data_IF_939037191017
#
_entry.id   IF_939037191017
#
_cell.length_a   1.000
_cell.length_b   1.000
_cell.length_c   1.000
_cell.angle_alpha   90.00
_cell.angle_beta   90.00
_cell.angle_gamma   90.00
#
_symmetry.space_group_name_H-M   'P 1'
#
loop_
_entity.id
_entity.type
_entity.pdbx_description
1 polymer ?
#
# COMPACT_ATOMS: atom_id res chain seq x y z
N UNK A 1 6.74 22.89 -14.54
CA UNK A 1 7.41 22.40 -13.48
C UNK A 1 8.51 23.07 -12.25
N UNK A 2 8.80 23.20 -11.53
CA UNK A 2 9.79 24.12 -10.70
C UNK A 2 11.13 23.30 -10.98
N UNK A 3 12.38 24.47 -11.41
CA UNK A 3 13.55 23.80 -11.63
C UNK A 3 14.48 24.58 -10.77
N UNK A 4 15.01 23.32 -10.04
CA UNK A 4 16.14 23.42 -8.89
C UNK A 4 17.35 23.23 -9.49
N UNK A 5 18.31 23.53 -8.98
CA UNK A 5 19.96 23.20 -9.04
C UNK A 5 20.59 22.44 -7.95
N UNK A 6 21.69 21.79 -7.66
CA UNK A 6 21.77 21.38 -6.47
C UNK A 6 23.36 22.24 -6.14
N UNK A 7 23.60 23.33 -6.92
CA UNK A 7 24.89 23.90 -7.02
C UNK A 7 23.89 25.02 -6.15
N UNK A 8 22.78 25.78 -6.42
CA UNK A 8 22.28 26.55 -5.79
C UNK A 8 22.24 27.01 -4.23
N UNK A 9 22.58 28.18 -3.90
CA UNK A 9 22.41 28.11 -2.05
C UNK A 9 21.03 28.11 -1.51
N UNK A 10 20.10 28.16 -2.29
CA UNK A 10 18.70 28.27 -1.76
C UNK A 10 18.66 26.46 -2.01
N UNK A 11 18.98 25.83 -2.57
CA UNK A 11 18.47 24.22 -3.32
C UNK A 11 18.15 23.38 -1.63
N UNK A 12 18.51 23.32 -0.75
CA UNK A 12 18.17 22.62 0.71
C UNK A 12 17.01 23.06 1.23
N UNK A 13 16.44 24.16 0.90
CA UNK A 13 15.28 25.29 1.46
C UNK A 13 14.11 24.87 0.39
N UNK A 14 14.46 24.95 -0.54
CA UNK A 14 13.58 24.77 -2.05
C UNK A 14 12.86 23.42 -1.72
N UNK A 15 14.38 22.35 -1.36
CA UNK A 15 13.58 20.60 -1.90
C UNK A 15 12.87 20.57 -0.30
N UNK A 16 13.38 20.97 0.99
CA UNK A 16 12.12 20.84 1.74
C UNK A 16 10.71 21.38 1.63
N UNK A 17 10.63 23.27 0.92
CA UNK A 17 9.48 23.47 0.94
C UNK A 17 8.71 22.55 -0.64
N UNK A 18 9.02 22.20 -1.09
CA UNK A 18 8.20 21.05 -2.34
C UNK A 18 8.23 19.78 -1.61
N UNK A 19 8.94 19.11 -0.41
CA UNK A 19 8.65 18.29 -0.09
C UNK A 19 7.56 18.14 1.45
N UNK A 20 7.19 19.55 1.85
CA UNK A 20 6.58 19.82 2.65
C UNK A 20 4.98 19.63 1.95
N UNK A 21 4.34 18.27 2.43
CA UNK A 21 3.33 17.74 2.83
C UNK A 21 2.26 17.77 3.83
N UNK A 22 1.59 19.18 3.93
CA UNK A 22 0.87 19.21 5.43
C UNK A 22 0.28 18.20 5.41
N UNK A 23 0.08 16.70 6.07
CA UNK A 23 -0.31 15.80 6.63
C UNK A 23 -0.83 16.19 7.67
N UNK A 24 -1.48 17.77 7.38
CA UNK A 24 -2.02 18.26 8.92
C UNK A 24 -3.51 17.29 8.60
N UNK A 25 -3.63 16.45 9.65
CA UNK A 25 -5.01 15.72 10.06
C UNK A 25 -6.05 17.30 10.08
N UNK A 26 -6.94 17.39 8.89
CA UNK A 26 -8.09 18.73 9.41
C UNK A 26 -8.56 18.22 10.28
N UNK A 27 -8.68 18.49 11.67
CA UNK A 27 -9.39 18.47 12.97
C UNK A 27 -11.27 17.91 12.68
N UNK A 28 -12.02 18.65 10.90
CA UNK A 28 -13.00 18.74 11.14
C UNK A 28 -13.56 17.20 10.58
N UNK A 29 -12.53 16.59 9.51
CA UNK A 29 -12.73 15.40 9.34
C UNK A 29 -12.35 14.34 10.20
N UNK A 30 -11.14 14.05 10.81
CA UNK A 30 -11.60 13.61 12.45
C UNK A 30 -12.66 13.71 12.96
N UNK A 31 -13.06 14.65 13.08
CA UNK A 31 -14.62 14.89 14.41
C UNK A 31 -15.73 14.15 13.47
N UNK A 32 -15.61 13.94 12.11
CA UNK A 32 -16.34 13.88 11.42
C UNK A 32 -16.37 12.01 11.37
N UNK A 33 -15.42 11.68 11.04
CA UNK A 33 -15.05 10.13 11.25
C UNK A 33 -15.21 9.79 12.18
N UNK A 34 -14.73 10.44 13.77
CA UNK A 34 -15.13 9.71 15.00
C UNK A 34 -16.37 9.66 14.86
N UNK A 35 -17.48 10.27 14.43
CA UNK A 35 -18.80 10.38 15.28
C UNK A 35 -19.60 9.14 13.70
N UNK A 36 -18.79 9.18 13.08
CA UNK A 36 -19.34 7.71 11.90
C UNK A 36 -18.99 6.27 12.51
N UNK A 37 -17.81 6.47 13.15
CA UNK A 37 -17.08 5.54 13.50
C UNK A 37 -17.82 4.73 14.95
N UNK A 38 -18.13 5.79 15.95
CA UNK A 38 -18.68 5.54 16.57
C UNK A 38 -20.24 5.12 16.58
N UNK A 39 -20.79 5.33 15.36
CA UNK A 39 -22.20 5.32 15.53
C UNK A 39 -22.18 3.72 14.08
N UNK A 40 -21.62 3.74 14.01
CA UNK A 40 -21.48 2.12 13.26
C UNK A 40 -21.19 0.98 14.29
N UNK A 41 -20.36 1.53 15.24
CA UNK A 41 -20.49 0.79 16.19
C UNK A 41 -21.61 0.33 17.07
N UNK A 42 -21.97 1.56 17.25
CA UNK A 42 -23.44 1.11 18.10
C UNK A 42 -25.07 0.74 17.29
N UNK A 43 -24.83 0.84 16.01
CA UNK A 43 -26.08 0.84 14.94
C UNK A 43 -26.04 -0.24 14.37
N UNK A 44 -25.12 -0.55 14.12
CA UNK A 44 -24.32 -1.90 12.61
C UNK A 44 -24.81 -1.35 11.85
N UNK A 45 -25.74 -2.08 11.22
CA UNK A 45 -25.52 -2.16 9.68
C UNK A 45 -26.57 -1.51 9.34
N UNK A 46 -27.74 -0.90 10.04
CA UNK A 46 -28.71 0.33 9.88
C UNK A 46 -27.78 1.78 10.35
N UNK A 47 -26.42 2.06 10.54
CA UNK A 47 -25.51 3.07 10.53
C UNK A 47 -24.98 3.29 8.53
N UNK A 48 -24.97 2.20 8.84
CA UNK A 48 -23.81 1.81 6.87
C UNK A 48 -24.96 1.97 6.23
N UNK A 49 -26.13 1.45 5.91
CA UNK A 49 -26.93 1.63 5.09
C UNK A 49 -27.11 3.17 5.04
N UNK A 50 -27.43 4.08 5.95
CA UNK A 50 -28.22 5.22 6.15
C UNK A 50 -26.78 6.03 5.75
N UNK A 51 -25.41 6.11 6.21
CA UNK A 51 -24.17 6.85 5.48
C UNK A 51 -23.94 6.56 3.94
N UNK A 52 -24.21 5.25 3.56
CA UNK A 52 -24.25 4.65 1.95
C UNK A 52 -25.17 5.62 1.40
N UNK A 53 -26.37 5.38 1.74
CA UNK A 53 -27.59 6.25 1.00
C UNK A 53 -27.06 7.83 0.82
N UNK A 54 -26.60 8.12 1.95
CA UNK A 54 -26.50 9.91 1.80
C UNK A 54 -24.54 9.97 1.15
N UNK A 55 -24.00 9.29 0.94
CA UNK A 55 -22.18 9.94 0.59
C UNK A 55 -22.59 9.16 -0.46
N UNK A 56 -23.18 7.82 -0.77
CA UNK A 56 -22.80 7.20 -1.87
C UNK A 56 -23.95 7.62 -2.86
N UNK A 57 -25.01 8.45 -2.63
CA UNK A 57 -26.32 8.31 -3.26
C UNK A 57 -27.30 6.95 -3.62
N UNK A 58 -26.62 5.68 -3.00
CA UNK A 58 -27.82 4.66 -2.70
C UNK A 58 -29.47 4.76 -2.38
N UNK A 59 -30.05 3.58 -2.87
CA UNK A 59 -31.29 3.91 -1.99
C UNK A 59 -31.55 2.30 -1.67
N UNK A 60 -30.44 2.01 -1.10
CA UNK A 60 -30.60 0.70 -0.21
C UNK A 60 -31.44 0.67 1.23
N UNK A 61 -32.15 -0.64 1.29
CA UNK A 61 -33.47 -0.45 2.39
C UNK A 61 -32.59 -1.91 3.58
N UNK A 62 -31.76 -2.60 2.63
CA UNK A 62 -30.83 -3.71 3.83
C UNK A 62 -29.49 -3.75 3.07
N UNK A 63 -28.68 -4.41 3.63
CA UNK A 63 -27.71 -4.82 3.33
C UNK A 63 -27.63 -5.80 2.48
N UNK A 64 -28.56 -6.83 2.32
CA UNK A 64 -28.49 -7.58 0.92
C UNK A 64 -28.68 -6.62 -0.82
N UNK A 65 -29.29 -5.42 -0.17
CA UNK A 65 -29.27 -4.54 -1.83
C UNK A 65 -27.92 -4.07 -1.68
N UNK A 66 -26.93 -4.24 -1.06
CA UNK A 66 -25.07 -4.02 -1.45
C UNK A 66 -23.96 -4.86 -0.86
N UNK A 67 -24.84 -6.38 -1.14
CA UNK A 67 -24.55 -7.47 -0.54
C UNK A 67 -23.78 -7.88 -2.39
N UNK A 68 -22.85 -8.31 -2.32
CA UNK A 68 -22.53 -9.41 -4.44
C UNK A 68 -21.98 -10.47 -3.86
N UNK A 69 -22.67 -11.28 -4.45
CA UNK A 69 -22.28 -12.74 -4.25
C UNK A 69 -21.15 -13.11 -5.50
N UNK A 70 -20.92 -14.29 -5.38
CA UNK A 70 -19.71 -14.89 -5.95
C UNK A 70 -20.11 -15.03 -7.18
N UNK A 71 -21.92 -14.89 -7.68
CA UNK A 71 -22.41 -15.13 -8.94
C UNK A 71 -22.53 -14.30 -9.48
N UNK A 72 -22.21 -12.89 -8.99
CA UNK A 72 -22.72 -11.26 -9.49
C UNK A 72 -20.66 -10.86 -9.95
N UNK A 73 -20.02 -11.60 -9.41
CA UNK A 73 -18.54 -11.49 -9.35
C UNK A 73 -18.26 -12.28 -10.62
N UNK A 74 -18.38 -13.60 -11.05
CA UNK A 74 -18.58 -14.82 -12.14
C UNK A 74 -19.14 -13.99 -13.22
N UNK A 75 -20.40 -13.33 -13.02
CA UNK A 75 -21.11 -13.00 -14.35
C UNK A 75 -20.37 -11.36 -14.75
N UNK A 76 -19.81 -10.64 -13.63
CA UNK A 76 -18.92 -9.20 -14.70
C UNK A 76 -18.12 -9.72 -15.06
N UNK A 77 -17.16 -11.10 -14.65
CA UNK A 77 -16.20 -11.15 -15.87
C UNK A 77 -16.52 -11.96 -16.79
N UNK A 78 -17.41 -12.64 -17.05
CA UNK A 78 -18.15 -13.01 -17.63
C UNK A 78 -18.24 -12.03 -19.01
N UNK A 79 -19.15 -10.69 -18.52
CA UNK A 79 -19.69 -9.89 -19.33
C UNK A 79 -18.51 -8.86 -20.06
N UNK A 80 -17.29 -8.75 -19.57
CA UNK A 80 -15.97 -8.56 -20.69
C UNK A 80 -15.85 -9.03 -21.89
N UNK A 81 -15.13 -7.81 -22.67
CA UNK A 81 -14.56 -8.68 -23.39
C UNK A 81 -13.04 -9.57 -23.31
N UNK A 82 -13.08 -10.66 -24.19
CA UNK A 82 -12.32 -11.71 -24.32
C UNK A 82 -10.32 -11.20 -23.70
N UNK A 83 -10.40 -9.83 -24.62
CA UNK A 83 -9.05 -9.14 -24.77
C UNK A 83 -8.72 -8.65 -22.67
N UNK A 84 -10.30 -8.19 -21.94
CA UNK A 84 -9.87 -7.78 -20.95
C UNK A 84 -9.53 -9.03 -20.42
N UNK A 85 -10.79 -9.66 -19.96
CA UNK A 85 -10.35 -11.27 -19.09
C UNK A 85 -9.33 -11.47 -19.47
N UNK A 86 -8.39 -12.16 -20.40
CA UNK A 86 -7.43 -12.17 -20.87
C UNK A 86 -6.17 -11.45 -20.18
N UNK A 87 -6.57 -9.98 -20.12
CA UNK A 87 -5.28 -8.87 -19.35
C UNK A 87 -5.39 -9.47 -17.65
N UNK A 88 -6.47 -9.75 -16.96
CA UNK A 88 -6.92 -9.49 -15.77
C UNK A 88 -6.00 -10.73 -15.48
N UNK A 89 -6.41 -12.43 -16.04
CA UNK A 89 -5.90 -13.06 -15.49
C UNK A 89 -3.85 -13.23 -15.90
N UNK A 90 -3.33 -12.84 -16.88
CA UNK A 90 -1.94 -12.74 -16.70
C UNK A 90 -1.72 -11.85 -16.17
N UNK A 91 -2.61 -10.39 -15.52
CA UNK A 91 -1.59 -9.81 -14.22
C UNK A 91 -2.02 -10.34 -13.51
N UNK A 92 -2.69 -10.68 -12.66
CA UNK A 92 -3.40 -11.62 -11.12
C UNK A 92 -2.07 -12.77 -11.40
N UNK A 93 -1.89 -13.76 -12.37
CA UNK A 93 -1.18 -14.88 -12.46
C UNK A 93 0.27 -14.23 -12.35
N UNK A 94 0.70 -12.92 -12.65
CA UNK A 94 2.54 -12.68 -12.50
C UNK A 94 2.16 -12.14 -10.91
N UNK A 95 1.16 -11.13 -10.28
CA UNK A 95 0.69 -10.86 -9.12
C UNK A 95 1.90 -12.55 -8.27
N UNK A 96 0.61 -13.07 -8.66
CA UNK A 96 0.63 -14.05 -7.70
C UNK A 96 1.74 -15.07 -8.29
N UNK A 97 2.69 -15.01 -8.86
CA UNK A 97 3.72 -15.57 -8.85
C UNK A 97 4.82 -15.23 -8.20
N UNK A 98 4.68 -13.51 -8.18
CA UNK A 98 5.88 -12.82 -7.87
C UNK A 98 5.56 -12.86 -6.02
N UNK A 99 4.54 -12.97 -5.15
CA UNK A 99 4.02 -13.01 -4.02
C UNK A 99 4.10 -14.45 -3.47
N UNK A 100 4.21 -15.81 -4.13
CA UNK A 100 4.41 -16.76 -3.57
C UNK A 100 6.29 -17.03 -3.20
N UNK A 101 6.88 -16.02 -3.64
CA UNK A 101 8.47 -15.93 -3.65
C UNK A 101 8.29 -15.08 -2.34
N UNK A 102 7.52 -14.07 -1.71
CA UNK A 102 7.57 -13.97 -0.13
C UNK A 102 7.16 -14.76 0.66
N UNK A 103 6.44 -15.90 0.22
CA UNK A 103 5.77 -16.71 1.37
C UNK A 103 6.60 -17.71 1.99
N UNK A 104 6.29 -16.54 3.95
CA UNK A 104 7.21 -17.32 4.71
C UNK A 104 6.98 -18.79 5.34
N UNK A 105 7.95 -19.67 5.88
CA UNK A 105 7.69 -20.69 6.35
C UNK A 105 7.86 -20.60 7.61
N UNK A 106 7.43 -21.79 8.48
CA UNK A 106 7.70 -22.00 9.78
C UNK A 106 9.17 -22.87 10.11
N UNK A 107 9.57 -22.52 10.95
CA UNK A 107 11.02 -23.15 11.06
C UNK A 107 11.49 -23.61 12.74
N UNK A 108 12.40 -24.53 12.83
CA UNK A 108 12.69 -24.45 14.45
C UNK A 108 14.31 -24.90 14.20
N UNK A 109 15.22 -24.91 15.31
CA UNK A 109 16.03 -25.57 15.64
C UNK A 109 15.99 -26.34 16.84
N UNK A 110 17.08 -27.02 17.23
CA UNK A 110 17.50 -27.72 18.76
C UNK A 110 18.39 -27.29 19.22
N UNK A 111 18.53 -26.56 20.14
CA UNK A 111 20.35 -26.08 20.79
C UNK A 111 20.91 -27.30 21.55
N UNK A 112 21.82 -27.47 21.92
CA UNK A 112 22.54 -28.52 22.37
C UNK A 112 22.03 -29.09 24.11
N UNK A 113 21.64 -28.37 24.59
CA UNK A 113 20.83 -28.85 25.39
C UNK A 113 19.48 -29.32 25.60
N UNK A 114 19.27 -29.10 24.49
CA UNK A 114 17.97 -29.98 23.61
C UNK A 114 16.68 -29.14 23.76
N UNK A 115 16.84 -28.11 23.90
CA UNK A 115 15.62 -26.71 23.82
C UNK A 115 15.51 -26.22 22.82
N UNK A 116 14.39 -26.74 22.00
CA UNK A 116 13.91 -26.73 20.93
C UNK A 116 13.18 -24.97 21.18
N UNK A 117 13.67 -24.44 20.33
CA UNK A 117 13.49 -22.79 19.47
C UNK A 117 13.03 -22.69 18.29
N UNK A 118 11.65 -22.10 18.18
CA UNK A 118 11.65 -21.72 16.21
C UNK A 118 10.28 -20.37 16.15
N UNK A 119 9.81 -20.71 15.11
CA UNK A 119 9.01 -19.65 14.60
C UNK A 119 7.83 -20.35 13.68
N UNK A 120 6.20 -20.65 14.47
CA UNK A 120 5.28 -20.74 13.58
C UNK A 120 4.90 -19.38 12.70
N UNK A 121 4.67 -20.02 11.63
CA UNK A 121 3.87 -18.84 10.55
C UNK A 121 2.17 -19.48 10.20
N UNK A 122 1.58 -18.17 10.63
CA UNK A 122 0.19 -18.73 10.16
C UNK A 122 -0.36 -17.41 9.65
N UNK A 123 -1.38 -17.46 8.40
CA UNK A 123 -2.21 -16.48 8.01
C UNK A 123 -3.08 -16.13 9.08
N UNK A 124 -3.77 -15.03 8.64
CA UNK A 124 -4.61 -13.75 9.45
C UNK A 124 -5.93 -14.68 8.67
N UNK A 125 -7.31 -14.51 9.54
CA UNK A 125 -8.57 -15.69 9.42
C UNK A 125 -9.07 -14.16 8.45
N UNK A 126 -9.22 -13.27 8.91
CA UNK A 126 -10.03 -12.77 7.99
C UNK A 126 -9.34 -10.87 7.50
N UNK A 127 -9.46 -10.57 6.28
CA UNK A 127 -9.35 -9.45 5.58
C UNK A 127 -10.06 -8.81 5.03
N UNK A 128 -9.82 -7.26 4.96
CA UNK A 128 -10.78 -6.30 4.20
C UNK A 128 -10.14 -5.90 3.44
N UNK A 129 -10.31 -5.46 2.47
CA UNK A 129 -9.51 -4.49 1.14
C UNK A 129 -10.40 -3.30 0.86
N UNK A 130 -9.98 -2.35 0.84
CA UNK A 130 -10.70 -1.06 0.41
C UNK A 130 -10.23 -0.58 -1.02
N UNK A 131 -11.51 -0.69 -1.84
CA UNK A 131 -11.32 -0.56 -3.54
C UNK A 131 -11.75 1.20 -3.04
N UNK A 132 -11.17 2.19 -3.94
CA UNK A 132 -11.69 3.78 -4.16
C UNK A 132 -12.68 3.51 -5.30
N UNK A 133 -13.39 3.86 -5.73
CA UNK A 133 -14.46 4.29 -6.09
C UNK A 133 -14.87 5.40 -6.44
N UNK A 134 -15.54 5.51 -8.05
CA UNK A 134 -15.87 7.20 -8.16
C UNK A 134 -14.97 8.13 -9.70
N UNK A 135 -13.78 8.55 -9.55
CA UNK A 135 -13.39 9.13 -10.74
C UNK A 135 -13.07 7.86 -11.44
N UNK A 136 -12.43 6.83 -11.05
CA UNK A 136 -11.74 6.22 -11.84
C UNK A 136 -12.27 4.77 -11.58
N UNK A 137 -12.10 3.68 -12.76
CA UNK A 137 -12.34 2.20 -11.85
C UNK A 137 -10.42 1.60 -11.35
N UNK A 138 -10.55 0.83 -10.52
CA UNK A 138 -9.19 0.61 -10.26
C UNK A 138 -9.43 -1.00 -9.91
N UNK A 139 -9.03 -1.45 -11.13
CA UNK A 139 -8.97 -3.22 -10.56
C UNK A 139 -7.93 -3.77 -10.38
N UNK A 140 -6.48 -2.93 -10.78
CA UNK A 140 -5.37 -2.64 -10.15
C UNK A 140 -4.75 -3.32 -8.76
N UNK A 141 -5.78 -1.78 -8.36
CA UNK A 141 -5.70 -2.58 -6.37
C UNK A 141 -6.75 -3.39 -6.13
N UNK A 142 -7.37 -3.91 -6.89
CA UNK A 142 -8.57 -5.41 -6.45
C UNK A 142 -6.95 -6.18 -6.29
N UNK A 143 -6.56 -6.40 -7.52
CA UNK A 143 -5.33 -7.76 -7.78
C UNK A 143 -4.50 -7.25 -6.48
N UNK A 144 -4.22 -6.06 -6.73
CA UNK A 144 -3.00 -6.33 -5.66
C UNK A 144 -3.01 -6.20 -4.35
N UNK A 145 -4.07 -6.20 -3.68
CA UNK A 145 -4.61 -5.89 -2.76
C UNK A 145 -4.99 -7.87 -1.95
N UNK A 146 -5.87 -7.95 -2.93
CA UNK A 146 -6.46 -9.40 -2.41
C UNK A 146 -5.56 -10.57 -2.89
N UNK A 147 -4.77 -10.55 -3.81
CA UNK A 147 -3.70 -11.70 -4.31
C UNK A 147 -2.38 -12.10 -3.04
N UNK A 148 -1.94 -11.43 -2.37
CA UNK A 148 -0.97 -11.54 -1.52
C UNK A 148 -1.87 -11.90 -0.35
N UNK A 149 -2.74 -11.53 -0.14
CA UNK A 149 -3.74 -11.90 1.14
C UNK A 149 -4.25 -13.87 0.75
N UNK A 150 -4.64 -14.35 -0.37
CA UNK A 150 -4.90 -15.00 -1.03
C UNK A 150 -3.60 -16.25 -0.92
N UNK A 151 -2.49 -15.68 -1.29
CA UNK A 151 -1.14 -16.29 -1.60
C UNK A 151 -0.81 -16.61 0.31
N UNK A 152 -0.89 -15.74 1.15
CA UNK A 152 -0.76 -15.83 2.49
C UNK A 152 -1.60 -17.19 3.03
N UNK A 153 -2.59 -17.38 2.24
CA UNK A 153 -3.48 -18.42 2.57
C UNK A 153 -4.86 -18.09 3.64
N UNK A 154 -5.26 -16.68 3.25
CA UNK A 154 -6.42 -15.51 4.47
C UNK A 154 -7.47 -16.44 3.48
N UNK A 155 -7.91 -17.59 4.20
CA UNK A 155 -9.70 -18.46 3.84
C UNK A 155 -10.85 -16.82 3.69
N UNK A 156 -10.65 -15.76 4.15
CA UNK A 156 -11.77 -14.92 4.02
C UNK A 156 -11.58 -13.85 3.58
N UNK A 157 -11.87 -13.09 2.36
CA UNK A 157 -11.04 -11.85 1.70
C UNK A 157 -12.18 -11.02 1.14
N UNK A 158 -12.81 -10.33 2.27
CA UNK A 158 -14.09 -9.41 1.91
C UNK A 158 -13.34 -7.75 1.51
N UNK A 159 -13.70 -7.71 0.23
CA UNK A 159 -13.50 -6.25 -0.23
C UNK A 159 -14.67 -5.07 0.09
N UNK A 160 -14.42 -4.21 0.14
CA UNK A 160 -15.87 -2.93 -0.01
C UNK A 160 -15.24 -1.71 -1.36
N UNK A 161 -16.10 -1.85 -1.61
CA UNK A 161 -16.38 -0.60 -2.83
C UNK A 161 -17.75 0.00 -3.13
N UNK A 162 -17.09 1.36 -3.01
CA UNK A 162 -18.46 2.49 -3.20
C UNK A 162 -18.79 2.27 -4.84
N UNK A 163 -20.34 2.34 -4.79
CA UNK A 163 -20.61 2.47 -6.04
C UNK A 163 -22.02 3.82 -5.93
N UNK A 164 -21.22 5.11 -6.17
CA UNK A 164 -22.16 6.01 -6.32
C UNK A 164 -23.06 5.53 -7.32
N UNK A 165 -24.50 6.09 -6.79
CA UNK A 165 -25.66 6.08 -7.90
C UNK A 165 -26.36 4.43 -8.03
N UNK A 166 -25.64 3.80 -7.25
CA UNK A 166 -25.61 2.39 -7.16
C UNK A 166 -25.15 1.76 -8.48
N UNK A 167 -24.39 2.29 -9.13
CA UNK A 167 -23.59 1.99 -10.61
C UNK A 167 -22.29 0.96 -10.06
N UNK A 168 -22.57 0.24 -10.72
CA UNK A 168 -21.63 -1.42 -10.21
C UNK A 168 -20.47 -1.48 -11.64
N UNK A 169 -18.99 -1.45 -11.29
CA UNK A 169 -18.11 -1.52 -12.22
C UNK A 169 -17.68 -3.06 -12.72
N UNK A 170 -18.01 -3.22 -13.68
CA UNK A 170 -17.24 -4.82 -14.32
C UNK A 170 -16.43 -5.22 -14.12
N UNK A 171 -15.36 -4.38 -14.42
CA UNK A 171 -13.68 -5.03 -14.61
C UNK A 171 -13.19 -4.33 -13.39
N UNK A 172 -13.94 -4.31 -12.55
CA UNK A 172 -13.43 -4.18 -10.68
C UNK A 172 -14.30 -5.87 -10.12
N UNK A 173 -15.34 -5.64 -10.16
CA UNK A 173 -16.38 -6.58 -9.65
C UNK A 173 -15.46 -8.36 -10.37
N UNK A 174 -14.81 -8.23 -11.91
CA UNK A 174 -14.25 -9.43 -12.39
C UNK A 174 -12.85 -9.29 -12.35
N UNK A 175 -12.26 -8.28 -11.47
CA UNK A 175 -10.81 -8.52 -10.77
C UNK A 175 -10.78 -9.02 -9.51
N UNK A 176 -12.16 -8.89 -8.56
CA UNK A 176 -12.37 -9.21 -7.64
C UNK A 176 -12.48 -10.76 -7.67
N UNK A 177 -13.32 -11.39 -8.31
CA UNK A 177 -13.36 -12.44 -8.95
C UNK A 177 -12.04 -13.23 -9.47
N UNK A 178 -11.16 -12.89 -10.27
CA UNK A 178 -9.84 -13.46 -10.33
C UNK A 178 -8.95 -13.48 -9.05
N UNK A 179 -9.20 -12.21 -8.59
CA UNK A 179 -8.25 -12.33 -7.43
C UNK A 179 -8.68 -13.44 -5.79
N UNK A 180 -9.42 -13.81 -6.08
CA UNK A 180 -10.39 -14.47 -5.48
C UNK A 180 -11.20 -14.14 -4.01
N UNK A 181 -11.40 -12.86 -4.13
CA UNK A 181 -12.18 -12.08 -2.93
C UNK A 181 -13.44 -13.02 -2.76
N UNK A 182 -13.81 -13.13 -1.03
CA UNK A 182 -14.83 -13.98 -1.23
C UNK A 182 -16.15 -13.33 -0.53
N UNK A 183 -16.47 -12.34 -0.50
CA UNK A 183 -17.38 -11.06 -0.32
C UNK A 183 -16.94 -10.31 -1.14
N UNK A 184 -18.38 -9.16 -1.16
CA UNK A 184 -18.05 -7.67 -1.44
C UNK A 184 -19.15 -7.17 -1.09
N UNK A 185 -18.90 -5.70 -0.50
CA UNK A 185 -19.91 -5.21 -0.26
C UNK A 185 -19.87 -3.65 -0.95
N UNK A 186 -21.15 -3.05 -1.34
CA UNK A 186 -20.95 -1.91 -2.56
C UNK A 186 -21.47 -0.90 -1.63
N UNK A 187 -19.88 -0.78 -0.10
CA UNK A 187 -20.24 0.65 0.94
C UNK A 187 -18.75 1.07 0.75
N UNK A 188 -18.27 2.49 1.05
CA UNK A 188 -17.58 3.30 0.87
C UNK A 188 -17.20 3.98 1.88
N UNK A 189 -16.05 4.91 2.05
CA UNK A 189 -15.83 6.00 3.32
C UNK A 189 -15.49 5.00 4.50
N UNK A 190 -15.69 6.11 5.36
CA UNK A 190 -15.49 5.81 6.49
C UNK A 190 -16.21 4.91 7.46
N UNK A 191 -17.85 4.61 7.28
CA UNK A 191 -18.55 3.84 7.46
C UNK A 191 -18.41 2.47 7.30
N UNK A 192 -17.84 2.33 6.39
CA UNK A 192 -17.28 0.69 5.60
C UNK A 192 -16.06 0.41 5.99
N UNK A 193 -14.95 1.46 6.66
CA UNK A 193 -13.80 1.28 7.50
C UNK A 193 -14.37 0.94 8.62
N UNK A 194 -14.90 1.43 9.38
CA UNK A 194 -15.69 1.00 10.58
C UNK A 194 -16.37 -0.01 10.85
N UNK A 195 -17.66 -0.64 9.93
CA UNK A 195 -17.96 -1.71 9.54
C UNK A 195 -17.17 -3.34 9.71
N UNK A 196 -16.03 -3.30 8.81
CA UNK A 196 -14.97 -4.18 8.57
C UNK A 196 -13.92 -3.95 9.72
N UNK A 197 -13.64 -2.89 10.64
CA UNK A 197 -13.05 -3.31 12.19
C UNK A 197 -13.64 -3.07 13.43
N UNK A 198 -15.35 -2.94 13.27
CA UNK A 198 -15.66 -3.28 14.41
C UNK A 198 -16.58 -4.92 14.25
N UNK A 199 -16.77 -4.91 13.01
CA UNK A 199 -18.15 -5.75 11.99
C UNK A 199 -19.52 -4.95 12.68
N UNK A 200 -20.30 -6.09 12.02
CA UNK A 200 -21.97 -5.31 12.01
C UNK A 200 -22.88 -6.92 11.89
N UNK A 201 -23.98 -6.52 12.00
CA UNK A 201 -24.71 -8.13 11.42
C UNK A 201 -24.52 -8.64 10.33
N UNK A 202 -24.06 -8.36 9.56
CA UNK A 202 -23.96 -8.33 7.72
C UNK A 202 -22.71 -8.74 7.79
N UNK A 203 -21.70 -7.35 8.10
CA UNK A 203 -19.92 -7.61 7.92
C UNK A 203 -19.41 -7.92 8.70
N UNK A 204 -18.46 -9.02 8.78
CA UNK A 204 -17.82 -9.46 9.60
C UNK A 204 -16.75 -8.52 9.83
N UNK A 205 -16.23 -8.89 11.57
CA UNK A 205 -15.10 -8.29 11.81
C UNK A 205 -13.83 -8.38 10.89
N UNK A 206 -12.75 -8.05 10.62
CA UNK A 206 -11.69 -8.08 10.14
C UNK A 206 -10.36 -8.22 10.87
N UNK A 207 -9.38 -9.08 10.81
CA UNK A 207 -7.75 -8.40 11.53
C UNK A 207 -7.70 -7.47 10.87
N UNK A 208 -7.25 -7.39 9.62
CA UNK A 208 -6.29 -6.25 8.85
C UNK A 208 -7.18 -5.89 8.02
N UNK A 209 -7.10 -4.49 7.44
CA UNK A 209 -7.67 -3.47 6.80
C UNK A 209 -6.66 -3.16 5.54
N UNK A 210 -6.88 -3.10 4.13
CA UNK A 210 -5.58 -2.65 3.44
C UNK A 210 -6.45 -1.95 1.79
N UNK A 211 -5.94 -1.66 1.33
CA UNK A 211 -6.08 -0.36 0.39
C UNK A 211 -6.11 1.12 0.97
N UNK A 212 -5.89 1.76 -0.49
CA UNK A 212 -6.06 3.10 -0.24
C UNK A 212 -7.81 3.69 -0.35
N UNK A 213 -7.89 4.96 -0.17
CA UNK A 213 -8.36 5.79 0.21
C UNK A 213 -8.71 7.41 0.28
N UNK A 214 -9.57 7.96 0.16
CA UNK A 214 -9.57 9.23 0.83
C UNK A 214 -9.35 9.74 2.32
N UNK A 215 -8.90 11.05 2.21
CA UNK A 215 -9.20 11.57 3.39
C UNK A 215 -10.22 11.16 4.81
N UNK A 216 -10.90 11.20 4.60
CA UNK A 216 -12.02 9.64 5.20
C UNK A 216 -11.78 8.81 5.46
N UNK A 217 -11.41 8.24 4.66
CA UNK A 217 -11.07 6.61 4.75
C UNK A 217 -9.48 6.80 5.33
N UNK A 218 -8.38 7.27 5.02
CA UNK A 218 -6.96 7.66 5.56
C UNK A 218 -7.56 7.87 7.15
N UNK A 219 -8.34 8.60 7.54
CA UNK A 219 -8.63 9.21 9.19
C UNK A 219 -9.05 7.82 9.56
N UNK A 220 -10.16 7.10 8.84
CA UNK A 220 -11.07 5.95 9.41
C UNK A 220 -9.77 4.77 10.18
N UNK A 221 -8.85 4.37 8.79
CA UNK A 221 -8.16 3.20 8.93
C UNK A 221 -7.36 3.75 10.45
N UNK A 222 -6.65 5.45 10.31
CA UNK A 222 -5.87 5.89 11.12
C UNK A 222 -6.35 5.19 12.97
N UNK A 223 -7.53 5.41 13.00
CA UNK A 223 -8.72 5.48 14.22
C UNK A 223 -8.63 4.23 14.75
N UNK A 224 -9.01 3.41 13.32
CA UNK A 224 -9.61 1.62 14.45
C UNK A 224 -8.23 0.83 14.40
N UNK A 225 -7.02 1.20 14.22
CA UNK A 225 -5.83 0.91 14.48
C UNK A 225 -5.54 0.69 15.81
N UNK A 226 -5.02 -0.88 15.81
CA UNK A 226 -4.96 -1.12 17.22
C UNK A 226 -6.43 -2.19 17.53
N UNK A 227 -7.52 -1.45 17.29
CA UNK A 227 -8.76 -2.91 16.96
C UNK A 227 -8.65 -3.50 16.14
N UNK A 228 -7.81 -3.21 14.76
CA UNK A 228 -7.91 -3.83 13.26
C UNK A 228 -6.40 -3.31 13.02
N UNK A 229 -5.83 -4.52 12.53
CA UNK A 229 -4.09 -4.26 11.32
C UNK A 229 -4.49 -3.16 10.55
N UNK A 230 -3.94 -2.22 10.16
CA UNK A 230 -3.87 -1.38 8.87
C UNK A 230 -2.85 -1.87 7.94
N UNK A 231 -2.70 -2.03 6.64
CA UNK A 231 -0.92 -1.44 5.59
C UNK A 231 -0.66 -0.69 6.09
N UNK A 232 -1.24 0.82 5.57
CA UNK A 232 -0.59 2.15 5.45
C UNK A 232 -1.21 3.18 5.70
N UNK A 233 -1.07 4.32 6.03
CA UNK A 233 -2.13 5.73 5.44
C UNK A 233 -0.82 6.00 4.63
N UNK A 234 -1.81 6.08 3.15
CA UNK A 234 -1.51 6.48 2.18
C UNK A 234 -1.82 7.69 2.14
N UNK A 235 -0.36 8.61 1.51
CA UNK A 235 -0.93 10.37 0.88
C UNK A 235 -0.96 10.00 -0.18
N UNK A 236 -0.78 11.50 -1.06
CA UNK A 236 -0.81 11.24 -2.41
C UNK A 236 0.63 10.80 -3.37
N UNK A 237 0.07 10.00 -4.61
CA UNK A 237 0.99 9.25 -4.79
C UNK A 237 2.10 10.43 -5.57
N UNK A 238 3.54 9.30 -5.86
CA UNK A 238 4.35 10.23 -5.79
C UNK A 238 5.35 9.37 -7.05
N UNK A 239 5.90 10.39 -7.64
CA UNK A 239 6.97 9.57 -8.69
C UNK A 239 8.28 10.21 -8.58
N UNK A 240 9.52 9.85 -8.65
CA UNK A 240 10.64 10.31 -9.34
C UNK A 240 11.34 9.61 -10.26
N UNK A 241 11.92 10.14 -10.77
CA UNK A 241 12.86 9.60 -12.24
C UNK A 241 13.92 10.47 -11.99
N UNK A 242 14.80 9.34 -11.87
CA UNK A 242 16.28 9.83 -12.04
C UNK A 242 16.84 9.24 -13.84
N UNK A 243 17.33 10.23 -14.61
CA UNK A 243 17.47 10.03 -15.54
C UNK A 243 19.17 10.61 -16.29
N UNK A 244 19.60 9.97 -17.02
CA UNK A 244 21.34 10.28 -17.42
C UNK A 244 21.19 10.96 -19.00
N UNK A 245 19.94 10.73 -19.31
CA UNK A 245 20.10 11.46 -21.01
C UNK A 245 19.75 10.14 -21.94
N UNK A 246 20.16 8.64 -21.12
CA UNK A 246 19.96 7.62 -22.44
C UNK A 246 18.44 7.31 -22.46
N UNK A 247 17.57 7.52 -21.69
CA UNK A 247 15.77 7.34 -22.28
C UNK A 247 15.72 8.51 -23.17
N UNK A 248 15.01 8.21 -24.26
CA UNK A 248 14.44 8.96 -24.99
C UNK A 248 13.36 9.99 -24.12
N UNK A 249 13.16 11.54 -24.58
CA UNK A 249 12.78 12.23 -23.59
C UNK A 249 11.30 11.84 -23.35
N UNK A 250 10.60 11.91 -24.46
CA UNK A 250 9.00 11.72 -24.40
C UNK A 250 8.90 10.26 -23.34
N UNK A 251 9.32 9.69 -23.67
CA UNK A 251 9.23 8.64 -22.86
C UNK A 251 9.36 8.84 -21.03
N UNK A 252 10.13 9.73 -20.63
CA UNK A 252 10.06 10.32 -19.50
C UNK A 252 9.48 11.43 -19.30
N UNK A 253 8.84 12.17 -20.35
CA UNK A 253 7.97 13.19 -19.95
C UNK A 253 6.10 11.97 -19.86
N UNK A 254 5.89 10.81 -20.19
CA UNK A 254 5.53 10.09 -20.43
C UNK A 254 4.75 9.45 -19.15
N UNK A 255 6.21 9.03 -18.52
CA UNK A 255 6.03 8.47 -16.93
C UNK A 255 5.85 9.44 -16.06
N UNK A 256 6.04 10.53 -16.02
CA UNK A 256 5.69 11.90 -15.30
C UNK A 256 3.80 11.96 -15.46
N UNK A 257 3.86 11.94 -16.69
CA UNK A 257 1.90 12.25 -16.81
C UNK A 257 1.44 11.29 -16.49
N UNK A 258 2.17 9.88 -16.37
CA UNK A 258 1.23 8.49 -15.81
C UNK A 258 0.85 8.96 -13.88
N UNK A 259 2.07 9.49 -13.78
CA UNK A 259 1.48 9.87 -12.31
C UNK A 259 0.84 11.25 -12.34
N UNK A 260 0.93 12.18 -12.78
CA UNK A 260 0.32 13.26 -12.58
C UNK A 260 -0.44 13.13 -13.17
N UNK A 261 -1.56 12.10 -13.69
CA UNK A 261 -2.98 12.32 -13.99
C UNK A 261 -4.05 11.52 -12.75
N UNK A 262 -3.04 10.98 -12.34
CA UNK A 262 -3.80 10.80 -10.86
C UNK A 262 -4.69 11.52 -10.11
N UNK A 263 -4.06 12.56 -9.39
CA UNK A 263 -4.72 13.65 -8.89
C UNK A 263 -3.64 14.93 -8.92
N UNK A 264 -4.76 16.07 -8.71
CA UNK A 264 -3.93 17.80 -8.59
C UNK A 264 -2.58 17.72 -7.62
N UNK A 265 -3.09 16.80 -6.44
CA UNK A 265 -1.86 16.63 -5.50
C UNK A 265 -0.74 15.52 -5.79
N UNK A 266 -0.82 14.79 -6.87
CA UNK A 266 -0.12 13.99 -7.27
C UNK A 266 1.43 14.82 -7.09
N UNK A 267 2.16 14.15 -7.06
CA UNK A 267 3.79 14.66 -7.16
C UNK A 267 4.76 14.03 -8.19
N UNK A 268 5.40 14.95 -9.22
CA UNK A 268 6.18 13.85 -9.91
C UNK A 268 7.54 15.22 -10.01
N UNK A 269 8.36 14.30 -10.10
CA UNK A 269 10.01 14.78 -9.74
C UNK A 269 10.78 14.40 -11.15
N UNK A 270 11.30 15.00 -11.58
CA UNK A 270 12.51 14.12 -12.46
C UNK A 270 14.10 15.16 -11.91
N UNK A 271 15.20 14.27 -11.51
CA UNK A 271 16.45 14.39 -11.38
C UNK A 271 17.23 13.63 -12.80
N UNK A 272 18.08 14.96 -13.31
CA UNK A 272 18.55 14.76 -14.79
C UNK A 272 20.47 15.15 -14.58
N UNK A 273 21.56 14.94 -14.55
CA UNK A 273 22.98 15.37 -14.61
C UNK A 273 23.29 16.24 -16.11
N UNK A 274 21.95 16.63 -16.66
CA UNK A 274 22.24 17.57 -17.78
C UNK A 274 21.10 18.52 -18.12
N UNK A 275 21.52 19.57 -18.30
CA UNK A 275 20.57 20.72 -18.39
C UNK A 275 19.98 20.55 -19.74
N UNK A 276 20.77 20.46 -20.70
CA UNK A 276 19.75 19.65 -22.00
C UNK A 276 19.05 18.99 -22.00
N UNK A 277 18.89 17.75 -21.08
CA UNK A 277 17.90 17.31 -21.13
C UNK A 277 17.03 17.49 -20.28
N UNK A 278 16.94 18.17 -19.53
CA UNK A 278 15.79 18.64 -18.79
C UNK A 278 15.07 19.86 -19.75
N UNK A 279 15.74 19.92 -20.75
CA UNK A 279 15.32 21.29 -21.40
C UNK A 279 14.60 20.20 -22.83
N UNK A 280 14.85 18.74 -22.87
CA UNK A 280 14.29 18.12 -24.14
C UNK A 280 13.20 17.74 -23.40
N UNK A 281 13.24 17.29 -21.81
CA UNK A 281 11.71 16.57 -21.28
C UNK A 281 10.75 17.63 -21.20
N UNK A 282 11.10 18.68 -20.65
CA UNK A 282 10.17 20.15 -20.98
C UNK A 282 9.82 19.86 -22.60
N UNK A 283 10.55 20.35 -23.34
CA UNK A 283 9.77 20.60 -24.64
C UNK A 283 8.98 19.13 -25.14
N UNK A 284 9.38 17.83 -24.57
CA UNK A 284 8.62 17.12 -24.65
C UNK A 284 7.11 17.02 -24.39
N UNK A 285 6.98 17.16 -22.59
CA UNK A 285 6.31 17.41 -22.43
C UNK A 285 5.10 18.91 -22.77
N UNK A 286 5.73 20.02 -23.09
CA UNK A 286 4.77 21.05 -23.97
C UNK A 286 4.47 20.53 -24.99
N UNK A 287 5.11 19.41 -25.66
CA UNK A 287 4.46 19.03 -27.00
C UNK A 287 2.95 17.34 -26.87
N UNK A 288 3.27 17.12 -25.56
CA UNK A 288 2.36 16.03 -25.52
C UNK A 288 1.24 16.05 -24.83
N UNK A 289 1.42 16.94 -23.27
CA UNK A 289 0.37 17.30 -22.90
C UNK A 289 -1.01 17.99 -23.67
N UNK A 290 -0.80 18.16 -25.02
CA UNK A 290 -1.95 18.55 -26.20
C UNK A 290 -2.51 17.47 -26.03
N UNK A 291 -2.09 16.83 -26.18
CA UNK A 291 -3.16 15.26 -26.64
C UNK A 291 -3.71 14.61 -25.50
N UNK A 292 -3.21 14.87 -24.17
CA UNK A 292 -3.77 14.22 -22.81
C UNK A 292 -5.26 14.37 -22.65
N UNK A 293 -5.71 13.33 -22.18
CA UNK A 293 -7.71 13.93 -21.93
C UNK A 293 -7.73 14.44 -20.76
N UNK A 294 -6.50 13.90 -19.98
CA UNK A 294 -6.82 14.26 -18.72
C UNK A 294 -5.90 16.04 -18.31
N UNK A 295 -5.33 16.29 -19.02
CA UNK A 295 -4.73 17.49 -19.14
C UNK A 295 -4.70 18.53 -17.54
N UNK A 296 -6.12 19.28 -17.43
CA UNK A 296 -6.10 20.03 -16.44
C UNK A 296 -5.53 19.46 -15.44
N UNK A 297 -5.69 18.44 -14.47
CA UNK A 297 -5.01 17.81 -13.25
C UNK A 297 -3.64 17.49 -14.17
N UNK A 298 -2.81 17.07 -14.82
CA UNK A 298 -1.85 16.70 -15.08
C UNK A 298 -0.90 18.04 -14.54
N UNK A 299 -1.51 19.33 -15.58
CA UNK A 299 -1.27 20.52 -15.30
C UNK A 299 -1.03 21.48 -13.82
N UNK A 300 -1.85 20.96 -13.07
CA UNK A 300 -2.48 21.35 -11.57
C UNK A 300 -1.24 20.29 -10.96
N UNK A 301 -1.39 19.06 -10.87
CA UNK A 301 -0.35 18.50 -10.08
C UNK A 301 1.20 18.83 -10.87
N UNK A 302 1.46 19.08 -11.82
CA UNK A 302 3.26 19.03 -12.20
C UNK A 302 3.21 20.93 -11.82
N UNK A 303 2.12 21.82 -11.73
CA UNK A 303 2.32 23.06 -11.18
C UNK A 303 2.50 23.48 -9.92
N UNK A 304 1.88 22.62 -9.42
CA UNK A 304 1.82 22.82 -7.85
C UNK A 304 2.76 21.80 -6.73
N UNK A 305 3.27 20.48 -7.19
CA UNK A 305 4.09 19.37 -7.27
C UNK A 305 5.25 18.97 -7.84
N UNK A 306 5.65 19.37 -9.60
CA UNK A 306 6.28 18.86 -10.16
C UNK A 306 7.67 19.64 -9.80
N UNK A 307 8.70 18.98 -9.97
CA UNK A 307 10.16 19.73 -10.21
C UNK A 307 11.10 18.60 -11.11
N UNK A 308 11.80 19.93 -11.51
CA UNK A 308 13.06 19.27 -12.23
C UNK A 308 14.30 19.73 -11.22
N UNK A 309 14.95 18.74 -11.25
CA UNK A 309 16.72 19.11 -10.64
C UNK A 309 17.60 18.52 -11.83
N UNK A 310 18.10 19.61 -11.47
CA UNK A 310 20.01 19.25 -12.28
C UNK A 310 20.53 19.08 -11.38
N UNK A 311 21.30 17.50 -10.83
CA UNK A 311 22.21 17.25 -10.18
C UNK A 311 23.63 17.11 -10.71
N UNK A 312 24.34 17.41 -10.13
CA UNK A 312 26.13 17.29 -10.31
C UNK A 312 26.55 16.06 -11.17
N UNK A 313 25.75 14.59 -10.70
CA UNK A 313 26.10 13.25 -10.87
C UNK A 313 25.21 12.30 -10.88
N UNK A 314 24.90 11.23 -10.75
CA UNK A 314 24.19 10.35 -10.60
C UNK A 314 24.39 9.30 -8.93
N UNK A 315 25.62 10.13 -8.22
CA UNK A 315 25.65 9.86 -7.03
C UNK A 315 24.67 10.65 -6.30
N UNK A 316 25.01 11.82 -6.72
CA UNK A 316 24.31 13.17 -5.87
C UNK A 316 23.04 12.90 -6.05
N UNK A 317 22.49 12.47 -7.45
CA UNK A 317 21.29 11.82 -7.48
C UNK A 317 20.24 11.11 -6.71
N UNK A 318 21.48 9.94 -6.68
CA UNK A 318 20.90 9.13 -5.51
C UNK A 318 20.71 9.44 -4.40
N UNK A 319 21.66 10.19 -3.80
CA UNK A 319 21.37 10.59 -2.89
C UNK A 319 20.53 11.42 -2.53
N UNK A 320 20.07 12.46 -3.19
CA UNK A 320 18.24 13.23 -2.91
C UNK A 320 17.75 12.10 -3.16
N UNK A 321 17.13 11.33 -4.05
CA UNK A 321 16.41 10.06 -3.72
C UNK A 321 16.55 9.44 -2.83
N UNK A 322 17.04 9.07 -1.58
CA UNK A 322 17.11 8.95 -0.98
C UNK A 322 16.61 9.86 0.34
N UNK A 323 16.85 11.31 -0.18
CA UNK A 323 16.29 11.85 0.82
C UNK A 323 14.53 12.23 0.64
N UNK A 324 14.50 12.34 -0.91
CA UNK A 324 12.83 12.49 -1.03
C UNK A 324 11.99 11.60 -0.61
N UNK A 325 12.91 9.76 -0.65
CA UNK A 325 12.46 8.66 -0.62
C UNK A 325 10.70 8.34 -1.08
N UNK A 326 11.16 8.63 -2.41
CA UNK A 326 9.43 8.64 -3.29
C UNK A 326 8.80 7.31 -3.26
N UNK A 327 7.59 6.91 -3.28
CA UNK A 327 6.39 6.25 -3.89
C UNK A 327 7.03 4.92 -4.86
N UNK A 328 7.37 5.99 -5.94
CA UNK A 328 7.68 5.20 -6.95
C UNK A 328 9.51 5.74 -7.44
N UNK A 329 10.26 5.02 -7.91
CA UNK A 329 11.62 5.78 -8.05
C UNK A 329 11.39 4.83 -10.07
N UNK A 330 12.58 5.59 -10.57
CA UNK A 330 12.63 4.86 -11.95
C UNK A 330 14.12 5.58 -12.01
N UNK A 331 14.91 4.50 -12.38
CA UNK A 331 16.45 4.66 -12.54
C UNK A 331 16.28 4.80 -13.94
N UNK A 332 15.96 5.26 -15.13
CA UNK A 332 15.78 5.95 -16.43
C UNK A 332 17.61 6.10 -17.15
N UNK A 333 18.47 5.18 -16.40
CA UNK A 333 19.72 4.97 -16.40
C UNK A 333 20.78 4.12 -17.37
N UNK A 334 22.00 4.33 -17.86
CA UNK A 334 22.93 3.00 -18.38
C UNK A 334 22.90 2.45 -16.82
N UNK A 335 22.73 1.28 -17.06
CA UNK A 335 22.99 0.11 -16.07
C UNK A 335 22.54 0.40 -14.72
N UNK A 336 21.16 0.85 -14.61
CA UNK A 336 20.67 0.78 -13.63
C UNK A 336 20.91 -0.13 -12.34
N UNK A 337 21.14 -1.30 -13.09
CA UNK A 337 21.85 -2.42 -11.58
C UNK A 337 22.50 -2.48 -11.01
N UNK A 338 23.56 -1.13 -11.94
CA UNK A 338 24.55 -0.79 -10.45
C UNK A 338 24.65 0.27 -9.84
N UNK A 339 23.36 1.35 -10.46
CA UNK A 339 23.10 2.21 -9.44
C UNK A 339 21.75 1.74 -8.31
N UNK A 340 21.29 0.93 -8.52
CA UNK A 340 20.00 0.67 -7.84
C UNK A 340 20.75 0.18 -6.41
N UNK A 341 21.44 -0.56 -5.83
CA UNK A 341 22.45 -0.73 -4.89
C UNK A 341 22.17 0.66 -4.11
N UNK A 342 22.48 2.00 -4.09
CA UNK A 342 22.66 3.19 -3.88
C UNK A 342 21.36 3.31 -2.93
N UNK A 343 20.31 2.56 -4.07
CA UNK A 343 19.24 3.38 -3.36
C UNK A 343 18.54 2.63 -2.27
N UNK A 344 18.12 3.26 -0.91
CA UNK A 344 17.64 2.86 -0.32
C UNK A 344 16.39 3.01 0.48
N UNK A 345 15.48 3.99 0.21
CA UNK A 345 14.42 4.59 0.67
C UNK A 345 13.46 4.93 -0.75
N UNK A 346 12.76 4.10 -1.13
CA UNK A 346 12.00 4.07 -2.36
C UNK A 346 10.97 2.95 -2.09
N UNK A 347 9.73 2.99 -2.45
CA UNK A 347 8.30 2.07 -2.52
C UNK A 347 8.81 1.50 -3.43
N UNK A 348 8.75 1.49 -4.50
CA UNK A 348 9.64 0.75 -5.54
C UNK A 348 10.48 1.44 -6.05
N UNK A 349 11.16 0.16 -6.96
CA UNK A 349 12.75 0.69 -7.57
C UNK A 349 12.13 0.34 -9.34
N UNK A 350 12.06 1.03 -10.22
CA UNK A 350 11.70 0.68 -11.69
C UNK A 350 13.21 1.08 -12.29
N UNK A 351 13.64 -0.52 -13.23
CA UNK A 351 15.53 -0.33 -13.44
C UNK A 351 15.59 -0.27 -15.44
N UNK A 352 15.98 0.83 -15.48
CA UNK A 352 16.19 0.64 -17.21
C UNK A 352 14.76 1.56 -18.09
N UNK A 353 15.45 1.76 -19.08
CA UNK A 353 14.26 2.64 -19.87
C UNK A 353 12.91 1.80 -20.24
N UNK A 354 12.85 0.39 -20.11
CA UNK A 354 11.92 -0.40 -20.65
C UNK A 354 10.76 -0.30 -19.86
N UNK A 355 11.60 -0.09 -18.25
CA UNK A 355 10.15 -0.24 -17.20
C UNK A 355 9.87 1.03 -16.62
N UNK A 356 8.88 1.54 -17.41
CA UNK A 356 8.31 2.18 -16.75
C UNK A 356 6.97 1.94 -15.86
N UNK A 357 6.60 3.19 -14.83
CA UNK A 357 5.62 2.76 -13.54
C UNK A 357 4.46 1.79 -14.25
N UNK A 358 3.85 2.16 -14.94
CA UNK A 358 2.31 1.63 -15.22
C UNK A 358 2.47 -0.02 -15.75
N UNK A 359 3.81 -0.64 -16.06
CA UNK A 359 4.09 -2.11 -16.12
C UNK A 359 4.22 -2.26 -15.12
N UNK A 360 4.73 -2.04 -14.15
CA UNK A 360 4.79 -1.80 -12.64
C UNK A 360 3.51 -2.09 -11.69
N UNK A 361 2.38 -1.37 -11.91
CA UNK A 361 1.19 -1.05 -11.32
C UNK A 361 0.34 -2.01 -11.98
N UNK A 362 0.27 -2.22 -13.15
CA UNK A 362 -1.14 -3.78 -13.90
C UNK A 362 -0.06 -5.11 -14.12
N UNK A 363 0.86 -5.04 -14.32
CA UNK A 363 1.09 -6.13 -14.56
C UNK A 363 2.80 -7.25 -14.34
N UNK A 364 3.72 -6.18 -13.82
CA UNK A 364 4.77 -6.40 -13.50
C UNK A 364 5.00 -7.87 -12.77
N UNK A 365 4.74 -7.87 -11.89
CA UNK A 365 4.40 -8.63 -10.76
C UNK A 365 4.43 -8.29 -9.06
N UNK A 366 5.39 -7.11 -8.59
CA UNK A 366 5.40 -6.86 -7.69
C UNK A 366 4.28 -5.98 -7.32
N UNK A 367 4.11 -5.46 -6.09
CA UNK A 367 2.44 -4.61 -5.32
C UNK A 367 3.03 -3.24 -5.72
N UNK A 368 1.58 -2.61 -5.82
CA UNK A 368 1.92 -1.59 -6.27
C UNK A 368 1.43 -0.48 -4.77
N UNK A 369 0.58 -1.02 -4.02
CA UNK A 369 0.41 -0.65 -2.43
C UNK A 369 1.81 -0.36 -2.05
N UNK A 370 1.97 0.75 -2.25
CA UNK A 370 3.68 1.40 -1.90
C UNK A 370 3.57 2.85 -0.47
N UNK A 371 4.52 2.47 0.15
CA UNK A 371 4.52 3.76 1.05
C UNK A 371 4.90 5.01 0.43
N UNK A 372 3.93 5.87 0.68
CA UNK A 372 4.19 7.40 0.14
C UNK A 372 4.72 8.21 1.11
N UNK A 373 4.22 9.50 1.05
CA UNK A 373 4.80 10.73 1.64
C UNK A 373 6.12 10.23 2.76
N UNK A 374 7.50 9.99 1.98
CA UNK A 374 8.74 9.84 3.02
C UNK A 374 8.14 8.52 4.01
N UNK A 375 7.51 7.45 3.68
CA UNK A 375 7.80 6.88 4.45
C UNK A 375 8.27 5.29 4.04
N UNK A 376 8.39 5.43 2.50
CA UNK A 376 9.86 4.66 2.12
C UNK A 376 11.03 4.10 3.47
N UNK A 377 11.32 5.11 3.87
CA UNK A 377 12.08 5.43 5.28
C UNK A 377 12.26 4.24 5.93
N UNK A 378 10.61 3.51 6.61
CA UNK A 378 10.18 2.50 7.07
C UNK A 378 9.36 2.05 7.07
N UNK A 379 8.27 1.88 6.05
CA UNK A 379 7.45 1.05 5.26
C UNK A 379 7.97 0.15 4.15
N UNK A 380 7.46 -0.31 3.81
CA UNK A 380 7.99 -1.70 2.52
C UNK A 380 6.73 -1.80 2.28
N UNK A 381 6.09 -1.83 0.45
CA UNK A 381 5.05 -2.63 -0.18
C UNK A 381 4.35 -3.56 0.23
N UNK A 382 2.94 -3.36 -0.08
CA UNK A 382 1.93 -4.58 0.70
C UNK A 382 2.72 -5.77 0.00
N UNK A 383 2.83 -7.24 0.51
CA UNK A 383 3.24 -8.01 0.54
C UNK A 383 2.41 -9.28 1.20
N UNK A 384 2.83 -10.77 0.96
CA UNK A 384 2.78 -11.71 1.31
C UNK A 384 2.63 -12.11 2.84
N UNK A 385 3.53 -11.42 3.23
CA UNK A 385 4.49 -11.06 4.82
C UNK A 385 3.11 -10.34 6.20
N UNK A 386 2.75 -8.99 4.97
CA UNK A 386 1.58 -8.33 6.05
C UNK A 386 0.37 -9.62 6.42
N UNK A 387 -0.34 -10.58 5.32
CA UNK A 387 -1.12 -11.26 5.75
C UNK A 387 -0.42 -12.75 6.60
N UNK A 388 0.36 -12.66 6.95
CA UNK A 388 0.84 -13.88 8.05
C UNK A 388 1.44 -13.25 9.29
N UNK A 389 1.04 -13.96 9.87
CA UNK A 389 1.69 -13.95 11.65
C UNK A 389 2.70 -14.46 12.39
N UNK A 390 3.51 -14.20 12.77
CA UNK A 390 4.71 -15.30 13.27
C UNK A 390 4.61 -15.00 14.70
N UNK A 391 4.38 -16.23 15.77
CA UNK A 391 4.51 -16.65 16.88
C UNK A 391 5.80 -17.43 17.22
N UNK A 392 6.43 -16.68 18.30
CA UNK A 392 7.82 -17.84 18.54
C UNK A 392 6.83 -19.03 19.31
N UNK A 393 7.44 -20.19 18.66
CA UNK A 393 7.82 -21.64 19.49
C UNK A 393 9.12 -21.23 20.47
N UNK A 394 8.95 -22.09 21.58
CA UNK A 394 9.72 -21.97 22.75
C UNK A 394 9.62 -23.16 24.14
N UNK A 395 10.33 -24.45 23.67
CA UNK A 395 10.14 -25.51 24.47
C UNK A 395 11.66 -26.21 25.34
N UNK A 396 11.54 -25.65 26.03
CA UNK A 396 13.07 -25.81 27.01
C UNK A 396 12.76 -27.18 27.89
N UNK A 397 13.76 -28.28 27.34
CA UNK A 397 14.04 -29.19 27.96
C UNK A 397 14.36 -29.06 29.81
N UNK A 398 14.72 -30.65 29.99
CA UNK A 398 15.08 -30.57 31.73
C UNK A 398 16.68 -30.34 31.37
N UNK A 399 17.24 -30.23 30.85
CA UNK A 399 18.76 -29.35 30.80
C UNK A 399 18.56 -28.53 30.61
N UNK A 400 18.43 -28.03 29.38
CA UNK A 400 17.95 -26.51 29.26
C UNK A 400 17.49 -25.60 30.45
N UNK A 401 16.72 -26.55 30.88
CA UNK A 401 16.15 -25.69 32.32
C UNK A 401 16.74 -25.56 33.90
N UNK A 402 17.85 -26.33 33.28
CA UNK A 402 19.03 -26.35 34.97
C UNK A 402 20.05 -25.08 34.41
N UNK A 403 20.05 -24.80 33.35
CA UNK A 403 21.00 -23.42 32.62
C UNK A 403 20.25 -21.97 32.52
N UNK A 404 19.11 -22.42 31.79
CA UNK A 404 18.16 -21.00 31.62
C UNK A 404 17.54 -20.39 32.94
N UNK A 405 17.02 -21.37 33.72
CA UNK A 405 16.49 -21.16 34.73
C UNK A 405 17.22 -20.36 35.89
N UNK A 406 18.27 -20.41 35.99
CA UNK A 406 19.39 -19.64 37.14
C UNK A 406 19.29 -18.19 36.19
N UNK A 407 20.04 -18.36 35.29
CA UNK A 407 19.55 -16.85 34.18
C UNK A 407 18.53 -16.18 34.45
N UNK A 408 17.45 -16.84 34.24
CA UNK A 408 16.06 -16.13 34.55
C UNK A 408 15.89 -15.99 36.06
N UNK A 409 15.94 -16.87 37.12
CA UNK A 409 15.92 -16.41 38.43
C UNK A 409 16.63 -15.17 38.65
N UNK A 410 17.92 -14.86 38.63
CA UNK A 410 18.92 -13.76 38.94
C UNK A 410 18.68 -12.37 38.04
N UNK A 411 17.91 -12.42 36.78
CA UNK A 411 17.46 -11.44 36.25
C UNK A 411 16.75 -11.01 36.28
N UNK A 412 15.22 -12.10 36.93
CA UNK A 412 13.60 -11.49 37.61
C UNK A 412 14.10 -11.05 39.13
N UNK A 413 14.98 -11.22 39.96
CA UNK A 413 15.41 -11.08 41.39
C UNK A 413 15.82 -9.68 41.16
N UNK A 414 16.60 -8.92 40.35
CA UNK A 414 16.89 -7.64 39.64
C UNK A 414 16.10 -7.12 39.44
N UNK A 415 14.77 -7.41 38.63
CA UNK A 415 14.12 -6.45 38.40
C UNK A 415 13.01 -7.05 39.54
N UNK A 416 12.98 -7.24 40.56
CA UNK A 416 12.07 -7.21 41.75
C UNK A 416 10.88 -8.21 41.53
N UNK A 417 10.82 -8.88 40.45
CA UNK A 417 9.88 -9.91 40.12
C UNK A 417 9.87 -11.21 40.67
N UNK A 418 9.79 -11.42 41.56
CA UNK A 418 9.76 -12.63 42.31
C UNK A 418 8.67 -13.80 42.10
N UNK A 419 7.78 -13.62 41.83
CA UNK A 419 6.95 -14.46 40.91
C UNK A 419 7.98 -15.50 39.75
N UNK A 420 8.25 -14.31 39.11
CA UNK A 420 8.81 -14.64 37.33
C UNK A 420 10.26 -15.41 38.13
N UNK A 421 11.28 -15.12 39.31
CA UNK A 421 12.18 -15.87 39.66
C UNK A 421 11.86 -17.05 40.09
N UNK A 422 10.70 -17.44 41.14
CA UNK A 422 10.10 -18.51 41.36
C UNK A 422 9.85 -19.25 40.28
N UNK A 423 9.19 -18.99 39.51
CA UNK A 423 8.43 -19.69 38.33
C UNK A 423 9.51 -20.21 37.74
N UNK A 424 10.92 -19.92 37.43
CA UNK A 424 12.00 -19.96 36.77
C UNK A 424 13.23 -21.40 38.02
N UNK A 425 12.63 -21.21 38.92
CA UNK A 425 13.62 -21.92 40.28
C UNK A 425 12.54 -23.67 40.50
N UNK A 426 11.37 -22.86 40.59
CA UNK A 426 10.95 -24.48 40.92
C UNK A 426 11.18 -25.34 39.71
N UNK A 427 12.06 -25.49 38.48
CA UNK A 427 12.29 -25.98 37.34
C UNK A 427 13.60 -26.40 37.43
N UNK A 428 14.34 -25.96 38.39
CA UNK A 428 15.83 -26.05 38.88
C UNK A 428 15.45 -27.36 39.58
N UNK A 429 16.72 -28.23 39.57
CA UNK A 429 16.89 -29.55 40.35
C UNK A 429 17.62 -28.94 41.60
N UNK A 430 17.57 -29.37 43.03
CA UNK A 430 17.84 -29.31 44.19
C UNK A 430 19.85 -29.67 43.83
#
# INVERSE_FOLDING_TARGET
>A
MKLLNTQSADFQSALQALLAFETAQDPKIDQIVADICADVQKRGDAAVIEYSNRFDSTSAQSMADLTLTQADLQAAFERLPANVQTALQQSATRVESYHQRQKMQSWHYTDEDGTLLGQQISALDRVGIYVPGGKAAYPSSVIMNAMPAHVAGVPEIIMVVPTPGGERNDIVLAAAFVAGVTRVFSIGGAQAVAALAYGTETVPQVDKITGPGNAFVAAAKRRVFGVVGIDMVAGPSEILVIADGSTPAEWVAMDLFSQAEHDEIAQAILIATSQQYLDDVQAAMDKLIQEMPRRAIIEASLGNRGAMILAKDLDEACEIANYIAPEHLELSVENAQEWAPKIRHAGAIFMGKYTSESLGDYCAGPNHVLPTSRTARFSSPLGTYDFQKRSSLIQVSEAGAQSLGKIASTLAHGEMLTAHARAAEFRLKD
#
